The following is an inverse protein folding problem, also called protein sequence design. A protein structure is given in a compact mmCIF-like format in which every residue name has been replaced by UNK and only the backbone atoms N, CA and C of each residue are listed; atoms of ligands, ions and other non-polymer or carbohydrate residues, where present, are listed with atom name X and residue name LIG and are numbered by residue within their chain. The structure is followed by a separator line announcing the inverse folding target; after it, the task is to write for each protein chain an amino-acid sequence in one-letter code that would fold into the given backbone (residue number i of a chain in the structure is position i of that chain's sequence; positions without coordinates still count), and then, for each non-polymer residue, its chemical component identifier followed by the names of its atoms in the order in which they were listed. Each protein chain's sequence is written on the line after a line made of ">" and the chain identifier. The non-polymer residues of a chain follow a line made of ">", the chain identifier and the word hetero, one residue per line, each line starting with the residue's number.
data_IF_607729901511
#
_entry.id   IF_607729901511
#
_cell.length_a   1.000
_cell.length_b   1.000
_cell.length_c   1.000
_cell.angle_alpha   90.00
_cell.angle_beta   90.00
_cell.angle_gamma   90.00
#
_symmetry.space_group_name_H-M   'P 1'
#
loop_
_entity.id
_entity.type
_entity.pdbx_description
1 polymer ?
#
# COMPACT_ATOMS: atom_id res chain seq x y z
N UNK A 1 -5.18 -28.00 15.25
CA UNK A 1 -4.02 -27.78 13.89
C UNK A 1 -4.23 -26.02 13.86
N UNK A 2 -3.62 -25.21 14.20
CA UNK A 2 -3.55 -23.45 14.36
C UNK A 2 -3.31 -23.39 12.62
N UNK A 3 -4.36 -22.26 12.55
CA UNK A 3 -3.94 -21.62 11.02
C UNK A 3 -2.76 -21.05 10.26
N UNK A 4 -1.87 -21.16 10.88
CA UNK A 4 -0.13 -20.58 10.89
C UNK A 4 0.58 -21.62 10.17
N UNK A 5 0.08 -22.76 10.13
CA UNK A 5 0.75 -24.44 9.65
C UNK A 5 0.61 -24.54 7.86
N UNK A 6 0.03 -23.75 7.05
CA UNK A 6 0.44 -23.93 5.63
C UNK A 6 1.74 -23.11 5.13
N UNK A 7 2.66 -24.49 4.60
CA UNK A 7 3.74 -24.59 4.47
C UNK A 7 4.45 -23.17 3.40
N UNK A 8 3.36 -22.77 2.80
CA UNK A 8 3.48 -21.26 2.18
C UNK A 8 3.34 -20.11 3.05
N UNK A 9 2.83 -20.23 4.23
CA UNK A 9 3.02 -18.60 5.25
C UNK A 9 4.33 -19.04 5.64
N UNK A 10 4.21 -20.35 6.65
CA UNK A 10 5.77 -20.34 6.67
C UNK A 10 7.22 -19.81 6.26
N UNK A 11 6.42 -20.06 4.64
CA UNK A 11 7.75 -19.26 3.93
C UNK A 11 7.65 -17.97 3.39
N UNK A 12 6.58 -17.63 4.29
CA UNK A 12 5.93 -16.01 3.83
C UNK A 12 7.06 -15.53 4.78
N UNK A 13 6.80 -16.02 6.18
CA UNK A 13 7.51 -15.29 7.41
C UNK A 13 9.25 -15.11 7.25
N UNK A 14 9.51 -16.52 6.83
CA UNK A 14 11.40 -16.58 6.93
C UNK A 14 11.56 -15.67 6.12
N UNK A 15 10.82 -15.55 4.91
CA UNK A 15 11.37 -14.16 3.98
C UNK A 15 10.99 -12.63 4.51
N UNK A 16 10.10 -12.32 5.42
CA UNK A 16 9.81 -11.40 5.92
C UNK A 16 11.45 -11.23 7.12
N UNK A 17 11.12 -12.18 7.75
CA UNK A 17 12.08 -11.84 8.66
C UNK A 17 14.11 -11.49 8.20
N UNK A 18 13.46 -12.00 7.06
CA UNK A 18 15.38 -11.40 6.17
C UNK A 18 15.00 -10.27 5.57
N UNK A 19 13.89 -9.75 4.71
CA UNK A 19 13.96 -8.51 4.40
C UNK A 19 12.97 -6.89 4.58
N UNK A 20 12.50 -7.72 5.92
CA UNK A 20 11.91 -6.74 6.19
C UNK A 20 12.38 -4.94 6.60
N UNK A 21 13.78 -5.17 7.21
CA UNK A 21 14.40 -4.50 7.61
C UNK A 21 15.21 -3.54 5.96
N UNK A 22 15.11 -4.25 5.35
CA UNK A 22 15.79 -3.22 3.79
C UNK A 22 14.38 -2.98 3.56
N UNK A 23 13.79 -3.67 3.55
CA UNK A 23 12.13 -3.10 2.64
C UNK A 23 11.67 -1.69 3.03
N UNK A 24 11.84 -1.57 4.62
CA UNK A 24 11.51 -0.64 5.64
C UNK A 24 12.19 0.63 5.17
N UNK A 25 13.63 0.66 5.27
CA UNK A 25 15.01 1.07 5.06
C UNK A 25 14.78 1.60 3.58
N UNK A 26 14.59 0.59 2.64
CA UNK A 26 14.11 1.66 1.04
C UNK A 26 12.86 2.59 1.10
N UNK A 27 11.70 2.11 1.84
CA UNK A 27 10.70 2.69 1.95
C UNK A 27 10.73 3.86 2.54
N UNK A 28 11.25 4.10 3.55
CA UNK A 28 11.70 5.19 4.50
C UNK A 28 12.20 6.49 3.25
N UNK A 29 13.49 5.70 2.27
CA UNK A 29 13.91 6.43 1.59
C UNK A 29 12.90 6.91 0.73
N UNK A 30 12.05 6.52 0.20
CA UNK A 30 11.07 6.50 -0.65
C UNK A 30 10.11 7.30 -0.64
N UNK A 31 9.43 7.57 0.60
CA UNK A 31 8.28 8.34 0.90
C UNK A 31 8.49 9.51 1.92
N UNK A 32 10.08 9.41 2.23
CA UNK A 32 10.70 10.45 3.25
C UNK A 32 9.49 10.91 5.23
N UNK A 33 9.21 9.25 5.12
CA UNK A 33 7.85 9.13 5.97
C UNK A 33 7.39 7.62 6.42
N UNK A 34 8.11 7.53 7.93
CA UNK A 34 8.18 5.90 8.63
C UNK A 34 7.07 6.00 8.42
N UNK A 35 6.59 6.06 9.03
CA UNK A 35 4.50 5.68 9.33
C UNK A 35 4.22 5.20 8.37
N UNK A 36 4.32 6.08 6.78
CA UNK A 36 3.82 5.97 5.93
C UNK A 36 4.34 4.70 5.39
N UNK A 37 5.85 4.53 5.80
CA UNK A 37 6.70 3.31 5.35
C UNK A 37 6.26 1.92 5.75
N UNK A 38 5.83 1.87 6.82
CA UNK A 38 5.41 0.72 7.95
C UNK A 38 4.21 0.66 7.38
N UNK A 39 3.29 1.03 6.87
CA UNK A 39 2.00 0.78 6.04
C UNK A 39 1.61 0.07 5.02
N UNK A 40 3.32 0.40 3.83
CA UNK A 40 3.00 -0.09 2.35
C UNK A 40 4.19 -1.19 2.97
N UNK A 41 4.94 -1.49 4.09
CA UNK A 41 5.30 -2.93 3.87
C UNK A 41 4.35 -3.83 4.50
N UNK A 42 3.63 -3.66 5.24
CA UNK A 42 2.59 -4.33 5.65
C UNK A 42 1.51 -4.76 4.53
N UNK A 43 1.19 -3.53 3.82
CA UNK A 43 0.42 -3.91 2.28
C UNK A 43 1.33 -5.23 1.60
N UNK A 44 2.40 -4.72 1.45
CA UNK A 44 3.03 -5.61 0.69
C UNK A 44 3.22 -7.07 1.45
N UNK A 45 3.13 -7.15 2.56
CA UNK A 45 3.13 -8.67 3.06
C UNK A 45 1.75 -9.33 3.18
N UNK A 46 0.83 -8.12 3.13
CA UNK A 46 -0.71 -8.50 2.75
C UNK A 46 -0.88 -9.40 1.55
N UNK A 47 -0.44 -8.71 0.42
CA UNK A 47 -0.47 -8.65 -0.99
C UNK A 47 0.64 -10.42 -1.52
N UNK A 48 1.66 -10.72 -0.62
CA UNK A 48 2.37 -11.57 -0.21
C UNK A 48 1.53 -13.02 -0.18
N UNK A 49 0.65 -12.55 1.07
CA UNK A 49 -0.08 -13.62 1.95
C UNK A 49 -0.85 -14.45 1.03
N UNK A 50 -1.40 -13.51 0.05
CA UNK A 50 -2.51 -13.62 -0.92
C UNK A 50 -2.50 -14.08 -2.11
N UNK A 51 -1.08 -13.93 -2.63
CA UNK A 51 -0.53 -14.22 -3.99
C UNK A 51 0.19 -15.28 -3.98
N UNK A 52 1.33 -15.27 -2.99
CA UNK A 52 2.28 -16.50 -3.30
C UNK A 52 1.50 -17.94 -2.88
N UNK A 53 0.32 -18.09 -2.14
CA UNK A 53 -0.67 -19.39 -1.77
C UNK A 53 -0.70 -20.57 -3.03
N UNK A 54 -0.94 -19.33 -3.87
CA UNK A 54 -1.45 -19.68 -5.84
C UNK A 54 -0.07 -19.59 -6.64
N UNK A 55 0.44 -18.69 -6.52
CA UNK A 55 1.57 -18.08 -7.65
C UNK A 55 3.00 -18.86 -7.37
N UNK A 56 2.93 -19.39 -6.05
CA UNK A 56 4.33 -19.58 -5.50
C UNK A 56 5.58 -18.41 -5.26
N UNK A 57 6.59 -18.47 -4.56
CA UNK A 57 7.45 -17.52 -4.39
C UNK A 57 7.86 -17.44 -5.65
N UNK A 58 8.42 -15.67 -5.55
CA UNK A 58 9.17 -15.16 -6.77
C UNK A 58 10.77 -15.43 -6.15
N UNK A 59 11.49 -15.70 -7.13
CA UNK A 59 12.80 -15.97 -7.31
C UNK A 59 13.48 -14.90 -6.73
N UNK A 60 13.10 -13.71 -6.21
CA UNK A 60 13.53 -12.43 -5.72
C UNK A 60 12.32 -11.96 -4.82
N UNK A 61 12.00 -12.74 -3.43
CA UNK A 61 11.01 -11.88 -2.43
C UNK A 61 11.08 -10.47 -2.40
N UNK A 62 12.38 -9.62 -2.31
CA UNK A 62 12.38 -8.57 -1.79
C UNK A 62 12.36 -7.86 -2.73
N UNK A 63 12.69 -7.90 -3.84
CA UNK A 63 12.54 -7.05 -5.22
C UNK A 63 11.15 -7.01 -5.30
N UNK A 64 10.38 -8.52 -5.41
CA UNK A 64 8.94 -8.42 -5.09
C UNK A 64 8.23 -7.39 -4.55
N UNK A 65 8.05 -7.53 -3.20
CA UNK A 65 7.80 -7.07 -2.28
C UNK A 65 7.78 -5.30 -2.20
N UNK A 66 9.01 -4.83 -2.48
CA UNK A 66 9.26 -3.58 -3.05
C UNK A 66 8.28 -2.55 -4.01
N UNK A 67 8.03 -3.87 -5.07
CA UNK A 67 6.73 -3.20 -6.23
C UNK A 67 6.04 -3.29 -5.87
N UNK A 68 5.62 -4.23 -4.88
CA UNK A 68 4.36 -3.88 -4.55
C UNK A 68 3.54 -2.87 -3.74
N UNK A 69 4.48 -2.51 -2.73
CA UNK A 69 4.90 -1.63 -1.91
C UNK A 69 4.33 -0.08 -2.47
N UNK A 70 5.16 -0.13 -3.72
CA UNK A 70 5.38 1.00 -4.64
C UNK A 70 3.97 1.15 -5.54
N UNK A 71 3.81 0.11 -6.00
CA UNK A 71 2.39 0.20 -6.44
C UNK A 71 1.36 0.53 -5.68
N UNK A 72 1.00 -0.06 -4.66
CA UNK A 72 0.12 0.42 -3.66
C UNK A 72 0.08 1.87 -3.50
N UNK A 73 1.38 2.59 -3.28
CA UNK A 73 1.81 3.76 -3.02
C UNK A 73 1.55 4.80 -4.09
N UNK A 74 1.42 4.40 -5.46
CA UNK A 74 1.03 4.96 -6.68
C UNK A 74 -0.69 4.65 -5.95
N UNK A 75 -1.40 3.82 -5.77
CA UNK A 75 -2.56 3.48 -6.03
C UNK A 75 -3.54 4.40 -5.03
N UNK A 76 -2.79 4.83 -3.88
CA UNK A 76 -3.33 5.31 -2.63
C UNK A 76 -3.39 6.92 -3.36
N UNK A 77 -1.83 7.78 -3.78
CA UNK A 77 -2.30 8.89 -4.02
C UNK A 77 -3.37 8.75 -5.58
N UNK A 78 -3.52 8.10 -6.47
CA UNK A 78 -4.55 8.14 -6.98
C UNK A 78 -5.89 8.39 -6.43
N UNK A 79 -6.29 7.33 -5.75
CA UNK A 79 -7.10 7.35 -4.28
C UNK A 79 -7.65 9.07 -3.92
N UNK A 80 -6.60 9.65 -3.12
CA UNK A 80 -6.33 10.44 -2.64
C UNK A 80 -6.85 12.08 -3.14
N UNK A 81 -6.34 11.91 -4.97
CA UNK A 81 -6.61 13.13 -6.07
C UNK A 81 -8.13 12.68 -6.43
N UNK A 82 -8.55 11.76 -6.55
CA UNK A 82 -10.13 11.55 -7.10
C UNK A 82 -11.15 12.21 -5.55
N UNK A 83 -10.45 12.09 -4.64
CA UNK A 83 -11.03 12.19 -3.36
C UNK A 83 -11.44 13.60 -3.17
N UNK A 84 -10.00 14.46 -3.39
CA UNK A 84 -9.94 15.62 -3.60
C UNK A 84 -10.43 16.87 -4.95
N UNK A 85 -10.71 15.75 -5.96
CA UNK A 85 -11.70 16.34 -7.09
C UNK A 85 -12.94 16.64 -6.24
N UNK A 86 -13.51 15.19 -5.92
CA UNK A 86 -14.31 15.33 -5.96
C UNK A 86 -15.47 16.00 -4.61
N UNK A 87 -14.55 16.34 -3.33
CA UNK A 87 -14.78 17.64 -2.77
C UNK A 87 -14.39 19.27 -3.11
N UNK A 88 -13.53 19.07 -3.75
CA UNK A 88 -14.00 20.40 -4.52
C UNK A 88 -14.66 20.71 -5.57
N UNK A 89 -15.36 19.48 -6.35
CA UNK A 89 -17.19 19.91 -6.91
C UNK A 89 -18.26 19.89 -6.21
N UNK A 90 -18.44 19.33 -4.80
CA UNK A 90 -18.97 19.43 -4.34
C UNK A 90 -18.96 20.78 -3.71
N UNK A 91 -17.87 21.49 -3.39
CA UNK A 91 -17.69 22.81 -2.66
C UNK A 91 -18.53 24.12 -3.46
N UNK A 92 -17.60 23.60 -5.13
CA UNK A 92 -18.10 24.92 -5.82
C UNK A 92 -19.61 24.28 -6.47
N UNK A 93 -20.40 23.61 -5.94
CA UNK A 93 -21.90 22.85 -6.17
C UNK A 93 -22.77 23.73 -5.02
N UNK A 94 -21.83 23.88 -4.11
CA UNK A 94 -22.36 24.69 -2.89
C UNK A 94 -22.08 26.14 -2.43
N UNK A 95 -21.76 26.78 -3.22
CA UNK A 95 -21.29 28.27 -3.18
C UNK A 95 -23.18 28.91 -4.09
N UNK A 96 -23.73 29.45 -2.62
CA UNK A 96 -25.16 30.12 -3.00
C UNK A 96 -24.66 31.03 -4.60
N UNK A 97 -25.33 30.74 -5.80
CA UNK A 97 -25.54 31.78 -6.52
C UNK A 97 -26.34 32.94 -6.01
N UNK A 98 -25.65 34.23 -5.42
CA UNK A 98 -25.62 34.97 -4.49
C UNK A 98 -26.29 36.23 -5.97
N UNK A 99 -27.39 35.65 -5.96
CA UNK A 99 -28.61 36.63 -6.46
C UNK A 99 -28.64 37.86 -6.41
N UNK A 100 -27.68 38.69 -6.54
CA UNK A 100 -27.42 39.92 -6.24
C UNK A 100 -28.40 41.02 -7.23
N UNK A 101 -29.84 40.98 -7.48
CA UNK A 101 -30.72 41.62 -7.86
C UNK A 101 -31.37 42.55 -6.64
N UNK A 102 -30.97 43.94 -6.37
CA UNK A 102 -31.49 44.94 -5.84
C UNK A 102 -31.42 46.14 -5.94
#
# INVERSE_FOLDING_TARGET
>A
MRESDTPTRAAVEVVWRIEAARLLGGLVRFTRDVDRAEDLAQEALVAALERWPTSGIPANPGAWLMAAAKNRAVDAGRRDAIAARKHAEVARATEPTTELDA
#
